data_IF_551157448821
#
_entry.id   IF_551157448821
#
_cell.length_a   1.000
_cell.length_b   1.000
_cell.length_c   1.000
_cell.angle_alpha   90.00
_cell.angle_beta   90.00
_cell.angle_gamma   90.00
#
_symmetry.space_group_name_H-M   'P 1'
#
loop_
_entity.id
_entity.type
_entity.pdbx_description
1 polymer ?
#
# COMPACT_ATOMS: atom_id res chain seq x y z
N UNK A 1 18.09 23.42 -1.27
CA UNK A 1 16.81 22.35 -0.87
C UNK A 1 17.64 21.13 -0.52
N UNK A 2 17.17 20.81 0.81
CA UNK A 2 18.01 19.67 1.22
C UNK A 2 17.49 18.56 0.72
N UNK A 3 18.61 17.33 0.74
CA UNK A 3 18.76 16.32 0.30
C UNK A 3 17.43 15.69 1.01
N UNK A 4 16.80 15.92 2.31
CA UNK A 4 15.91 15.01 3.16
C UNK A 4 14.96 15.36 2.65
N UNK A 5 14.44 16.33 2.23
CA UNK A 5 12.61 16.93 1.14
C UNK A 5 12.65 16.08 0.01
N UNK A 6 14.20 15.56 -0.40
CA UNK A 6 13.34 14.55 -1.32
C UNK A 6 13.02 13.10 -1.56
N UNK A 7 13.36 12.94 -0.10
CA UNK A 7 13.59 11.71 0.60
C UNK A 7 11.82 10.71 0.74
N UNK A 8 11.13 11.58 1.28
CA UNK A 8 9.82 11.33 2.24
C UNK A 8 8.81 11.31 1.09
N UNK A 9 9.38 11.75 -0.38
CA UNK A 9 8.16 11.36 -1.96
C UNK A 9 7.58 9.88 -2.06
N UNK A 10 8.19 8.78 -0.96
CA UNK A 10 7.81 7.41 -2.07
C UNK A 10 7.82 6.24 -0.58
N UNK A 11 7.90 6.66 0.73
CA UNK A 11 8.46 5.68 1.87
C UNK A 11 7.28 5.25 2.75
N UNK A 12 6.25 5.61 3.02
CA UNK A 12 5.21 4.80 3.93
C UNK A 12 4.22 3.99 3.24
N UNK A 13 3.82 3.71 2.10
CA UNK A 13 2.95 3.00 2.14
C UNK A 13 2.63 2.39 0.48
N UNK A 14 4.15 2.92 0.01
CA UNK A 14 4.33 2.63 -1.77
C UNK A 14 5.55 1.66 -1.50
N UNK A 15 5.49 0.45 -2.41
CA UNK A 15 6.60 -0.25 -2.41
C UNK A 15 7.74 0.95 -2.89
N UNK A 16 8.83 1.22 -2.22
CA UNK A 16 9.92 2.03 -2.71
C UNK A 16 10.63 2.13 -4.39
N UNK A 17 10.08 3.11 -5.17
CA UNK A 17 11.11 2.93 -6.50
C UNK A 17 12.50 3.63 -6.37
N UNK A 18 13.12 3.46 -5.21
CA UNK A 18 14.33 4.17 -4.80
C UNK A 18 14.95 2.59 -4.93
N UNK A 19 15.48 2.19 -5.91
CA UNK A 19 16.60 1.47 -6.10
C UNK A 19 18.21 2.19 -6.05
N UNK A 20 18.29 1.81 -4.69
CA UNK A 20 19.98 2.15 -4.60
C UNK A 20 20.34 0.64 -4.17
N UNK A 21 21.37 0.43 -5.34
CA UNK A 21 22.66 -0.22 -5.32
C UNK A 21 23.22 0.18 -4.30
N UNK A 22 23.70 0.18 -2.78
CA UNK A 22 24.78 0.07 -2.37
C UNK A 22 26.00 -0.11 -3.24
N UNK A 23 26.92 0.81 -4.01
CA UNK A 23 27.95 1.08 -4.62
C UNK A 23 29.22 0.57 -3.70
N UNK A 24 29.03 -0.55 -3.32
CA UNK A 24 29.99 -1.83 -2.82
C UNK A 24 30.41 -2.95 -4.36
N UNK A 25 30.76 -2.75 -5.38
CA UNK A 25 31.52 -2.92 -6.19
C UNK A 25 32.09 -1.25 -6.98
N UNK A 26 33.79 -1.79 -7.02
CA UNK A 26 34.31 -0.98 -7.73
C UNK A 26 35.28 0.18 -6.88
N UNK A 27 36.54 -0.17 -6.76
CA UNK A 27 37.52 1.03 -5.74
C UNK A 27 37.94 1.79 -6.79
N UNK A 28 38.05 2.97 -6.18
CA UNK A 28 39.38 4.22 -6.49
C UNK A 28 38.89 5.10 -7.47
N UNK A 29 38.89 6.60 -6.09
CA UNK A 29 39.81 7.93 -6.48
C UNK A 29 38.99 9.06 -6.00
N UNK A 30 39.76 9.78 -5.07
CA UNK A 30 39.55 10.80 -4.18
C UNK A 30 39.09 11.89 -4.54
N UNK A 31 38.05 12.83 -4.16
CA UNK A 31 37.86 13.96 -3.86
C UNK A 31 37.17 14.33 -3.21
N UNK A 32 38.06 15.81 -2.36
CA UNK A 32 37.42 16.47 -1.37
C UNK A 32 36.54 17.28 -1.25
N UNK A 33 35.87 18.15 -0.03
CA UNK A 33 34.41 17.99 0.06
C UNK A 33 34.35 19.77 -0.32
N UNK A 34 32.86 20.01 -0.74
CA UNK A 34 32.51 21.52 -1.17
C UNK A 34 31.28 21.85 -0.19
N UNK A 35 31.60 22.93 0.68
CA UNK A 35 30.83 24.06 0.88
C UNK A 35 29.32 24.27 1.15
N UNK A 36 29.07 24.25 2.42
CA UNK A 36 27.51 24.17 3.26
C UNK A 36 26.98 25.94 2.46
N UNK A 37 25.40 25.70 2.09
CA UNK A 37 24.76 26.05 2.09
C UNK A 37 24.69 27.76 0.82
N UNK A 38 22.75 28.13 0.07
CA UNK A 38 22.10 28.11 1.46
C UNK A 38 20.55 27.29 1.03
N UNK A 39 19.61 27.43 1.27
CA UNK A 39 18.26 27.04 2.30
C UNK A 39 17.30 27.80 1.14
N UNK A 40 16.37 26.76 0.80
CA UNK A 40 15.13 26.64 0.23
C UNK A 40 14.04 25.99 0.18
N UNK A 41 13.22 25.46 1.70
CA UNK A 41 12.63 24.74 2.04
C UNK A 41 11.00 24.54 1.81
N UNK A 42 10.70 23.42 1.33
CA UNK A 42 9.40 23.43 1.75
C UNK A 42 8.81 23.46 3.01
N UNK A 43 7.67 24.69 3.54
CA UNK A 43 7.56 25.28 4.46
C UNK A 43 7.44 24.26 5.97
N UNK A 44 7.55 23.92 7.17
CA UNK A 44 7.37 23.56 8.21
C UNK A 44 6.13 23.75 8.62
N UNK A 45 5.03 24.07 8.30
CA UNK A 45 4.08 24.15 8.35
C UNK A 45 2.75 22.98 7.29
N UNK A 46 3.55 22.63 6.43
CA UNK A 46 2.80 21.92 5.28
C UNK A 46 3.17 20.68 6.29
N UNK A 47 3.66 20.00 6.81
CA UNK A 47 4.35 18.82 7.91
C UNK A 47 3.55 19.17 9.02
N UNK A 48 3.22 20.42 9.29
CA UNK A 48 2.64 20.51 11.02
C UNK A 48 0.69 20.16 10.46
N UNK A 49 0.51 20.46 9.56
CA UNK A 49 -1.03 20.21 9.24
C UNK A 49 -1.34 18.63 9.28
N UNK A 50 -0.32 17.58 9.03
CA UNK A 50 -0.29 16.08 9.12
C UNK A 50 -0.17 16.15 10.13
N UNK A 51 0.41 16.24 11.34
CA UNK A 51 0.35 16.35 12.41
C UNK A 51 -1.02 16.71 13.49
N UNK A 52 -0.94 17.62 12.79
CA UNK A 52 -2.28 18.69 13.43
C UNK A 52 -3.61 17.64 13.41
N UNK A 53 -3.16 17.09 12.11
CA UNK A 53 -4.50 16.24 12.03
C UNK A 53 -4.57 14.78 13.28
N UNK A 54 -3.28 14.08 13.52
CA UNK A 54 -3.25 13.04 13.68
C UNK A 54 -3.34 13.29 15.25
N UNK A 55 -3.83 14.09 16.11
CA UNK A 55 -3.44 14.51 17.07
C UNK A 55 -4.90 15.32 18.32
N UNK A 56 -5.71 16.48 17.51
CA UNK A 56 -6.53 17.66 17.88
C UNK A 56 -7.92 17.06 18.61
N UNK A 57 -8.18 16.40 19.66
CA UNK A 57 -9.03 16.80 20.37
C UNK A 57 -8.44 17.01 21.47
N UNK A 58 -8.13 17.88 22.48
CA UNK A 58 -7.82 18.22 23.66
C UNK A 58 -8.43 17.47 24.66
N UNK A 59 -8.15 16.84 25.67
CA UNK A 59 -8.79 16.46 26.60
C UNK A 59 -9.34 16.99 27.71
N UNK A 60 -10.42 16.22 28.38
CA UNK A 60 -11.39 17.20 29.56
C UNK A 60 -11.97 17.92 29.47
N UNK A 61 -13.01 18.56 30.06
CA UNK A 61 -14.29 17.47 30.66
C UNK A 61 -15.65 18.19 31.29
N UNK A 62 -16.92 17.27 31.72
CA UNK A 62 -18.08 17.54 31.82
C UNK A 62 -18.56 19.01 32.00
N UNK A 63 -19.48 19.38 31.20
CA UNK A 63 -20.84 19.66 31.58
C UNK A 63 -21.51 20.39 30.63
N UNK A 64 -23.03 19.85 30.31
CA UNK A 64 -23.92 20.88 30.18
C UNK A 64 -24.23 21.73 28.49
N UNK A 65 -25.35 20.96 28.05
CA UNK A 65 -26.11 21.60 26.79
C UNK A 65 -25.59 21.73 25.50
N UNK A 66 -26.91 21.82 24.59
CA UNK A 66 -26.67 20.97 23.35
C UNK A 66 -27.15 22.08 22.25
N UNK A 67 -26.64 21.87 20.97
CA UNK A 67 -27.05 22.48 20.24
C UNK A 67 -26.18 23.02 18.96
N UNK A 68 -25.32 22.88 17.90
CA UNK A 68 -26.31 23.26 16.92
C UNK A 68 -25.50 22.72 15.50
N UNK A 69 -26.33 22.35 14.58
CA UNK A 69 -26.29 21.33 13.32
C UNK A 69 -25.83 22.24 12.37
N UNK A 70 -24.61 21.75 12.13
CA UNK A 70 -23.97 22.24 11.00
C UNK A 70 -24.61 21.40 9.88
N UNK A 71 -25.97 21.79 8.80
CA UNK A 71 -26.27 21.52 7.55
C UNK A 71 -25.23 21.77 6.08
N UNK A 72 -24.95 20.46 5.64
CA UNK A 72 -24.64 20.73 4.31
C UNK A 72 -25.00 20.22 3.42
N UNK A 73 -25.35 21.00 2.50
CA UNK A 73 -26.50 20.90 1.21
C UNK A 73 -26.32 19.57 0.49
N UNK A 74 -27.50 18.45 0.61
CA UNK A 74 -27.62 18.16 -0.30
C UNK A 74 -28.58 18.50 -1.71
N UNK A 75 -28.18 19.20 -2.65
CA UNK A 75 -28.99 18.80 -3.99
C UNK A 75 -29.33 17.30 -4.08
N UNK A 76 -30.45 16.66 -3.97
CA UNK A 76 -30.44 15.63 -4.55
C UNK A 76 -32.00 15.12 -4.45
N UNK A 77 -32.92 15.39 -5.06
CA UNK A 77 -34.41 14.78 -4.93
C UNK A 77 -34.89 13.55 -4.20
N UNK A 78 -35.74 13.96 -2.79
CA UNK A 78 -35.93 13.65 -2.16
C UNK A 78 -37.29 12.47 -2.79
N UNK A 79 -36.93 11.44 -2.72
CA UNK A 79 -37.79 10.05 -2.68
C UNK A 79 -37.62 9.87 -1.55
N UNK A 80 -39.41 9.80 -0.89
CA UNK A 80 -39.91 9.15 0.32
C UNK A 80 -39.90 7.87 0.02
N UNK A 81 -38.79 7.17 0.74
CA UNK A 81 -38.55 5.87 0.88
C UNK A 81 -39.22 5.95 2.24
N UNK A 82 -40.74 5.64 2.81
CA UNK A 82 -41.00 5.56 4.13
C UNK A 82 -40.18 3.95 4.76
N UNK A 83 -39.43 4.83 6.14
CA UNK A 83 -39.01 3.58 6.97
C UNK A 83 -39.11 2.91 7.27
N UNK A 84 -39.54 1.16 7.03
CA UNK A 84 -40.13 0.64 7.46
C UNK A 84 -39.13 0.08 8.43
N UNK A 85 -39.79 0.03 9.52
CA UNK A 85 -39.47 -0.43 11.39
C UNK A 85 -39.07 -1.84 11.17
N UNK A 86 -37.54 -2.16 10.23
CA UNK A 86 -37.08 -3.76 9.92
C UNK A 86 -36.35 -4.01 11.44
N UNK A 87 -36.80 -5.29 11.06
CA UNK A 87 -35.97 -6.76 12.07
C UNK A 87 -34.70 -5.83 12.54
N UNK A 88 -33.88 -6.05 13.68
CA UNK A 88 -33.05 -5.04 14.25
C UNK A 88 -32.00 -6.40 13.61
N UNK A 89 -30.90 -5.62 12.95
CA UNK A 89 -30.13 -6.05 12.36
C UNK A 89 -28.85 -6.89 13.08
N UNK A 90 -28.88 -8.05 13.03
CA UNK A 90 -27.80 -8.54 14.05
C UNK A 90 -25.94 -8.63 14.20
N UNK A 91 -25.88 -8.70 15.39
CA UNK A 91 -24.13 -8.87 15.27
C UNK A 91 -23.51 -10.16 15.22
N UNK A 92 -23.05 -10.47 13.97
CA UNK A 92 -22.46 -11.44 13.35
C UNK A 92 -20.98 -12.07 13.73
N UNK A 93 -20.38 -10.49 13.96
CA UNK A 93 -18.62 -10.88 14.41
C UNK A 93 -18.42 -11.85 15.52
N UNK A 94 -19.68 -11.90 16.26
CA UNK A 94 -19.16 -12.73 17.51
C UNK A 94 -19.96 -14.13 17.42
N UNK A 95 -20.65 -14.65 16.38
CA UNK A 95 -20.92 -15.57 16.30
C UNK A 95 -19.84 -16.76 15.77
N UNK A 96 -19.73 -18.09 16.79
CA UNK A 96 -18.73 -18.54 16.07
C UNK A 96 -19.17 -19.28 14.56
N UNK A 97 -20.14 -19.73 14.35
CA UNK A 97 -20.40 -20.26 12.90
C UNK A 97 -19.92 -19.42 12.14
N UNK A 98 -20.14 -17.89 11.81
CA UNK A 98 -20.11 -16.75 11.26
C UNK A 98 -18.51 -16.42 10.93
N UNK A 99 -17.75 -16.76 12.21
CA UNK A 99 -16.39 -16.44 12.35
C UNK A 99 -15.66 -17.69 11.52
N UNK A 100 -16.46 -18.58 11.97
CA UNK A 100 -15.53 -19.86 10.88
C UNK A 100 -15.75 -19.54 9.36
N UNK A 101 -16.94 -18.90 8.87
CA UNK A 101 -17.21 -19.31 7.67
C UNK A 101 -17.04 -17.99 6.78
N UNK A 102 -16.49 -16.95 7.76
CA UNK A 102 -15.93 -16.17 7.44
C UNK A 102 -14.36 -15.46 7.26
N UNK A 103 -13.38 -16.31 8.03
CA UNK A 103 -12.15 -16.97 8.09
C UNK A 103 -11.84 -17.99 6.56
N UNK A 104 -12.82 -18.33 6.29
CA UNK A 104 -12.60 -19.34 5.25
C UNK A 104 -12.71 -18.52 4.18
N UNK A 105 -13.74 -17.32 4.07
CA UNK A 105 -13.68 -16.75 3.03
C UNK A 105 -12.57 -15.67 2.96
N UNK A 106 -12.02 -15.11 3.91
CA UNK A 106 -11.15 -14.21 3.93
C UNK A 106 -10.06 -15.17 3.18
N UNK A 107 -9.41 -16.50 3.35
CA UNK A 107 -8.37 -16.87 2.87
C UNK A 107 -8.78 -16.87 1.17
N UNK A 108 -10.13 -17.07 0.69
CA UNK A 108 -10.45 -17.00 -0.95
C UNK A 108 -9.87 -15.42 -1.26
N UNK A 109 -10.67 -14.79 -0.74
CA UNK A 109 -10.58 -12.89 -0.97
C UNK A 109 -9.06 -12.56 -0.94
N UNK A 110 -8.44 -13.05 -0.04
CA UNK A 110 -6.52 -13.06 0.21
C UNK A 110 -6.29 -13.41 -1.26
N UNK A 111 -6.84 -14.65 -1.43
CA UNK A 111 -5.80 -15.18 -2.86
C UNK A 111 -7.06 -15.13 -4.08
N UNK A 112 -7.45 -13.57 -4.09
CA UNK A 112 -7.86 -13.23 -5.23
C UNK A 112 -9.57 -14.08 -5.56
N UNK A 113 -9.56 -14.73 -5.22
CA UNK A 113 -11.02 -15.60 -5.71
C UNK A 113 -12.29 -14.77 -4.30
N UNK A 114 -12.84 -13.55 -5.20
CA UNK A 114 -13.98 -12.82 -4.86
C UNK A 114 -15.52 -14.12 -4.86
N UNK A 115 -14.89 -14.89 -5.56
CA UNK A 115 -16.85 -15.64 -6.16
C UNK A 115 -16.68 -16.59 -4.99
N UNK A 116 -15.45 -17.82 -4.59
CA UNK A 116 -15.84 -18.46 -3.85
C UNK A 116 -15.41 -17.78 -2.55
N UNK A 117 -14.97 -16.97 -2.20
CA UNK A 117 -15.22 -16.30 -0.55
C UNK A 117 -16.66 -15.86 -0.24
N UNK A 118 -17.47 -15.85 -1.39
CA UNK A 118 -18.44 -14.89 -1.38
C UNK A 118 -19.59 -16.43 -1.10
N UNK A 119 -19.44 -17.69 -1.74
CA UNK A 119 -20.09 -18.65 -1.67
C UNK A 119 -20.21 -19.05 -0.05
N UNK A 120 -18.69 -18.73 0.36
CA UNK A 120 -19.01 -19.19 1.47
C UNK A 120 -19.92 -18.65 2.39
N UNK A 121 -19.96 -17.31 2.19
CA UNK A 121 -20.86 -16.24 3.14
C UNK A 121 -22.32 -16.04 2.51
N UNK A 122 -22.95 -17.02 1.63
CA UNK A 122 -24.19 -17.25 0.88
C UNK A 122 -25.28 -17.27 1.61
N UNK A 123 -25.00 -18.23 2.64
CA UNK A 123 -26.11 -18.58 3.48
C UNK A 123 -26.37 -17.30 4.31
N UNK A 124 -25.41 -16.77 5.21
CA UNK A 124 -25.16 -15.88 5.81
C UNK A 124 -25.85 -14.29 5.14
N UNK A 125 -25.41 -14.13 4.22
CA UNK A 125 -25.80 -12.79 3.05
C UNK A 125 -27.74 -13.06 2.85
N UNK A 126 -28.00 -14.27 2.59
CA UNK A 126 -29.40 -14.77 2.08
C UNK A 126 -30.05 -14.32 3.59
N UNK A 127 -29.24 -14.65 4.92
CA UNK A 127 -30.56 -15.08 6.13
C UNK A 127 -30.24 -12.95 6.78
N UNK A 128 -28.92 -12.29 6.14
CA UNK A 128 -29.18 -11.08 6.33
C UNK A 128 -28.74 -10.34 5.66
N UNK A 129 -29.57 -10.05 4.67
CA UNK A 129 -29.11 -9.20 3.12
C UNK A 129 -28.89 -7.67 3.83
N UNK A 130 -29.16 -7.36 5.15
CA UNK A 130 -28.92 -5.93 5.39
C UNK A 130 -27.56 -5.56 6.33
N UNK A 131 -27.18 -6.53 6.20
CA UNK A 131 -25.78 -6.25 6.95
C UNK A 131 -24.54 -5.50 6.36
N UNK A 132 -23.71 -5.08 6.89
CA UNK A 132 -22.70 -4.05 6.54
C UNK A 132 -21.10 -4.85 5.88
N UNK A 133 -21.15 -6.06 6.04
CA UNK A 133 -20.44 -7.09 5.57
C UNK A 133 -20.32 -7.43 3.97
N UNK A 134 -20.96 -7.22 3.61
CA UNK A 134 -21.68 -7.57 2.14
C UNK A 134 -21.16 -6.35 1.08
N UNK A 135 -21.34 -5.54 1.40
CA UNK A 135 -21.01 -4.28 0.85
C UNK A 135 -19.18 -4.10 1.10
N UNK A 136 -18.64 -4.30 2.17
CA UNK A 136 -17.57 -4.42 2.66
C UNK A 136 -16.59 -5.65 1.86
N UNK A 137 -17.00 -6.45 1.65
CA UNK A 137 -16.48 -7.85 0.80
C UNK A 137 -16.07 -7.39 -0.66
N UNK A 138 -16.71 -6.85 -1.17
CA UNK A 138 -16.78 -6.21 -2.49
C UNK A 138 -15.54 -4.99 -2.49
N UNK A 139 -15.99 -3.95 -1.83
CA UNK A 139 -14.87 -2.60 -1.18
C UNK A 139 -13.04 -3.40 -1.19
N UNK A 140 -13.41 -4.74 -0.18
CA UNK A 140 -12.19 -4.87 -0.01
C UNK A 140 -11.57 -5.71 -1.48
N UNK A 141 -12.52 -6.29 -2.10
CA UNK A 141 -11.92 -6.76 -3.51
C UNK A 141 -11.32 -5.54 -4.35
N UNK A 142 -12.01 -4.61 -4.42
CA UNK A 142 -11.89 -3.54 -5.49
C UNK A 142 -10.94 -2.59 -4.97
N UNK A 143 -10.37 -2.75 -3.89
CA UNK A 143 -9.20 -2.34 -3.02
C UNK A 143 -7.61 -2.99 -3.86
N UNK A 144 -7.72 -4.23 -4.60
CA UNK A 144 -6.37 -5.09 -4.83
C UNK A 144 -5.92 -4.13 -6.28
N UNK A 145 -6.65 -3.79 -6.89
CA UNK A 145 -6.35 -3.22 -8.18
C UNK A 145 -5.83 -1.90 -7.91
N UNK A 146 -5.97 -1.28 -7.09
CA UNK A 146 -5.29 -0.09 -6.61
C UNK A 146 -4.08 -0.13 -5.92
N UNK A 147 -4.17 -1.36 -5.31
CA UNK A 147 -2.88 -1.63 -4.56
C UNK A 147 -1.79 -2.12 -5.15
N UNK A 148 -1.97 -3.08 -6.54
CA UNK A 148 -1.07 -3.38 -7.12
C UNK A 148 -0.85 -2.77 -8.28
N UNK A 149 -1.26 -1.62 -8.53
CA UNK A 149 -0.21 -0.67 -9.37
C UNK A 149 -1.11 1.32 -8.51
N UNK A 150 -0.33 1.69 -7.38
CA UNK A 150 -0.74 3.05 -7.04
C UNK A 150 -0.45 4.13 -7.51
N UNK A 151 0.41 3.72 -8.88
CA UNK A 151 -0.10 5.09 -9.97
C UNK A 151 -1.02 4.89 -11.04
N UNK A 152 -1.99 3.59 -11.04
CA UNK A 152 -3.05 4.10 -11.96
C UNK A 152 -4.21 4.37 -10.94
N UNK A 153 -4.92 5.45 -11.65
CA UNK A 153 -6.23 5.90 -10.95
C UNK A 153 -6.80 4.89 -11.37
N UNK A 154 -7.64 4.66 -12.79
CA UNK A 154 -8.44 3.62 -13.32
C UNK A 154 -9.52 3.24 -11.81
N UNK A 155 -8.96 2.53 -11.26
CA UNK A 155 -9.93 1.89 -10.02
C UNK A 155 -10.58 2.85 -8.88
N UNK A 156 -9.87 3.89 -8.92
CA UNK A 156 -10.53 4.81 -7.54
C UNK A 156 -11.51 5.07 -7.45
N UNK A 157 -11.96 5.25 -8.32
CA UNK A 157 -13.91 5.53 -8.55
C UNK A 157 -14.60 4.66 -8.25
N UNK A 158 -14.19 3.33 -8.51
CA UNK A 158 -15.26 1.29 -8.35
C UNK A 158 -14.75 1.75 -6.69
N UNK A 159 -13.46 2.13 -6.50
CA UNK A 159 -13.07 1.56 -4.98
C UNK A 159 -13.60 2.82 -4.04
N UNK A 160 -14.11 3.85 -4.46
CA UNK A 160 -14.50 4.80 -3.72
C UNK A 160 -15.76 4.93 -3.52
N UNK A 161 -16.58 4.52 -4.26
CA UNK A 161 -17.92 4.03 -4.51
C UNK A 161 -18.52 2.75 -3.89
N UNK A 162 -17.23 2.04 -4.06
CA UNK A 162 -18.28 0.56 -2.62
C UNK A 162 -17.89 0.99 -1.78
N UNK A 163 -16.62 1.86 -1.23
CA UNK A 163 -16.48 2.21 0.02
C UNK A 163 -17.72 3.32 0.54
N UNK A 164 -17.86 3.74 0.06
CA UNK A 164 -19.44 4.55 -0.22
C UNK A 164 -20.80 3.91 0.68
N UNK A 165 -20.74 2.94 -0.57
CA UNK A 165 -21.89 1.82 0.19
C UNK A 165 -21.46 1.21 1.60
N UNK A 166 -20.19 1.13 2.03
CA UNK A 166 -20.07 0.50 3.09
C UNK A 166 -20.84 1.23 4.29
N UNK A 167 -19.82 2.74 4.47
CA UNK A 167 -20.08 3.63 4.74
C UNK A 167 -22.13 3.83 5.11
N UNK A 168 -22.62 4.16 3.88
CA UNK A 168 -24.16 4.35 3.93
C UNK A 168 -25.00 3.05 4.78
N UNK A 169 -24.35 1.83 4.74
CA UNK A 169 -25.10 0.93 5.27
C UNK A 169 -24.86 0.77 6.82
N UNK A 170 -23.49 1.32 7.39
CA UNK A 170 -23.16 1.29 8.63
C UNK A 170 -24.00 2.80 9.59
N UNK A 171 -23.80 3.39 8.35
CA UNK A 171 -24.51 4.50 9.24
C UNK A 171 -26.07 4.36 9.42
N UNK A 172 -26.97 4.01 8.40
CA UNK A 172 -28.05 3.63 8.92
C UNK A 172 -28.50 2.76 10.08
N UNK A 173 -27.39 1.29 10.35
CA UNK A 173 -27.97 0.66 11.29
C UNK A 173 -27.04 1.38 12.81
N UNK A 174 -26.12 2.46 12.93
CA UNK A 174 -25.84 3.35 13.75
C UNK A 174 -26.39 4.51 14.07
N UNK A 175 -27.34 4.93 13.30
CA UNK A 175 -28.61 5.49 13.55
C UNK A 175 -29.35 5.08 14.59
N UNK A 176 -29.75 3.77 14.42
CA UNK A 176 -30.77 3.55 15.74
C UNK A 176 -30.09 2.93 16.73
N UNK A 177 -29.37 1.82 16.19
CA UNK A 177 -28.18 1.31 17.59
C UNK A 177 -26.67 1.63 17.25
N UNK A 178 -26.49 3.00 17.91
CA UNK A 178 -25.06 3.59 17.84
C UNK A 178 -23.75 2.78 18.65
N UNK A 179 -24.21 1.53 19.33
CA UNK A 179 -23.30 0.59 19.49
C UNK A 179 -23.15 -0.40 18.74
N UNK A 180 -24.13 -0.78 17.52
CA UNK A 180 -23.97 -2.22 16.79
C UNK A 180 -22.61 -2.20 16.61
N UNK A 181 -21.88 -3.46 17.78
CA UNK A 181 -20.40 -4.00 16.88
C UNK A 181 -20.06 -3.97 15.85
N UNK A 182 -20.58 -4.58 14.67
CA UNK A 182 -20.39 -4.67 13.43
C UNK A 182 -20.05 -3.71 12.38
N UNK A 183 -21.53 -2.70 12.58
CA UNK A 183 -21.44 -1.71 12.05
C UNK A 183 -20.41 -0.84 12.24
N UNK A 184 -20.04 -0.72 13.54
CA UNK A 184 -18.37 0.38 14.31
C UNK A 184 -17.09 -0.65 14.02
N UNK A 185 -17.24 -2.05 13.44
CA UNK A 185 -15.99 -2.24 12.84
C UNK A 185 -15.62 -2.32 11.65
N UNK A 186 -17.15 -2.65 10.90
CA UNK A 186 -16.96 -2.45 9.67
C UNK A 186 -16.69 -0.82 9.07
N UNK A 187 -17.27 -0.16 9.38
CA UNK A 187 -16.83 1.45 9.51
C UNK A 187 -15.57 1.70 9.80
N UNK A 188 -14.94 1.34 10.82
CA UNK A 188 -13.27 1.63 11.50
C UNK A 188 -12.77 0.94 10.72
N UNK A 189 -13.18 -0.27 9.65
CA UNK A 189 -11.88 -0.83 8.50
C UNK A 189 -12.00 -0.31 7.61
N UNK A 190 -13.50 0.22 6.70
CA UNK A 190 -13.45 0.83 5.43
C UNK A 190 -12.76 2.37 5.26
N UNK A 191 -13.02 2.72 6.73
CA UNK A 191 -12.13 4.20 7.15
C UNK A 191 -10.78 4.43 6.76
N UNK A 192 -10.45 3.38 7.80
CA UNK A 192 -8.79 3.24 7.47
C UNK A 192 -8.22 2.83 6.18
N UNK A 193 -9.35 1.96 5.02
CA UNK A 193 -8.77 1.52 4.05
C UNK A 193 -8.75 2.55 3.14
N UNK A 194 -10.11 3.99 3.13
CA UNK A 194 -9.75 5.07 2.44
C UNK A 194 -9.19 6.17 2.87
N UNK A 195 -8.84 6.02 4.25
CA UNK A 195 -7.49 6.79 4.70
C UNK A 195 -6.18 6.54 4.35
N UNK A 196 -6.21 5.35 3.69
CA UNK A 196 -4.81 4.81 3.19
C UNK A 196 -5.02 5.18 1.59
N UNK A 197 -5.68 4.93 0.88
CA UNK A 197 -6.45 5.60 -0.23
C UNK A 197 -5.60 6.77 -0.27
N UNK A 198 -6.25 7.68 0.19
CA UNK A 198 -5.90 8.66 0.67
C UNK A 198 -4.71 9.31 0.53
N UNK A 199 -4.36 8.69 1.16
CA UNK A 199 -2.32 8.99 1.65
C UNK A 199 -1.56 8.57 0.55
N UNK A 200 -2.11 7.53 -0.23
CA UNK A 200 -1.54 7.14 -1.46
C UNK A 200 -1.49 8.14 -2.46
N UNK A 201 -2.61 8.60 -2.46
CA UNK A 201 -2.93 9.79 -3.46
C UNK A 201 -2.63 11.45 -2.77
N UNK A 202 -1.74 11.63 -2.04
CA UNK A 202 -1.07 12.67 -1.66
C UNK A 202 -2.08 13.69 -1.05
N UNK A 203 -3.56 13.09 -0.46
CA UNK A 203 -4.84 13.90 -0.32
C UNK A 203 -4.83 13.97 1.18
N UNK A 204 -3.86 14.38 1.78
CA UNK A 204 -3.70 14.58 3.30
C UNK A 204 -4.82 14.44 4.37
N UNK A 205 -5.24 15.91 3.85
CA UNK A 205 -6.90 16.12 4.67
C UNK A 205 -8.13 15.45 4.46
N UNK A 206 -8.27 14.80 3.55
CA UNK A 206 -9.09 13.63 3.07
C UNK A 206 -8.78 12.91 4.43
N UNK A 207 -7.18 11.66 3.78
CA UNK A 207 -6.59 10.54 4.25
C UNK A 207 -6.96 11.22 6.19
N UNK A 208 -6.71 12.14 6.78
CA UNK A 208 -6.90 12.23 8.11
C UNK A 208 -8.49 12.33 8.40
N UNK A 209 -9.64 13.19 7.83
CA UNK A 209 -10.59 13.08 8.47
C UNK A 209 -11.21 11.39 8.32
N UNK A 210 -10.98 11.08 7.52
CA UNK A 210 -11.66 8.79 7.19
C UNK A 210 -10.68 8.65 8.62
N UNK A 211 -9.19 8.22 8.85
CA UNK A 211 -8.25 7.96 9.71
C UNK A 211 -8.69 8.52 10.85
N UNK A 212 -9.53 9.47 11.30
CA UNK A 212 -10.21 10.52 12.44
C UNK A 212 -11.35 9.29 13.23
N UNK A 213 -12.11 8.53 11.76
CA UNK A 213 -13.26 8.27 11.80
C UNK A 213 -13.11 6.95 12.15
N UNK A 214 -12.14 6.22 11.64
CA UNK A 214 -11.46 4.96 12.24
C UNK A 214 -11.23 5.10 13.15
N UNK A 215 -10.30 5.10 13.87
CA UNK A 215 -9.88 5.63 15.26
C UNK A 215 -10.86 5.77 16.58
N UNK A 216 -12.07 6.87 15.91
CA UNK A 216 -12.88 6.81 16.89
C UNK A 216 -13.68 5.36 17.30
N UNK A 217 -14.33 4.72 15.86
CA UNK A 217 -14.69 3.79 15.95
C UNK A 217 -14.04 2.56 16.78
N UNK A 218 -12.54 2.47 15.94
CA UNK A 218 -11.82 1.29 17.42
C UNK A 218 -12.02 1.57 17.84
N UNK A 219 -11.40 2.60 19.00
CA UNK A 219 -11.10 2.76 20.08
C UNK A 219 -12.75 2.53 21.30
N UNK A 220 -13.06 3.09 20.21
CA UNK A 220 -14.84 2.52 21.17
C UNK A 220 -14.79 0.73 21.01
N UNK A 221 -14.95 0.28 19.86
CA UNK A 221 -14.66 -1.32 20.38
C UNK A 221 -13.35 -1.67 21.26
N UNK A 222 -12.85 -1.12 21.36
CA UNK A 222 -11.30 -1.40 21.88
C UNK A 222 -11.67 -1.04 23.14
N UNK A 223 -12.37 -0.26 23.56
CA UNK A 223 -12.97 -0.41 25.03
C UNK A 223 -13.40 -1.16 25.42
N UNK A 224 -14.52 -1.83 24.84
CA UNK A 224 -15.91 -2.30 25.17
C UNK A 224 -15.49 -4.13 25.01
N UNK A 225 -14.69 -4.08 23.69
CA UNK A 225 -14.30 -6.05 23.05
C UNK A 225 -12.24 -5.65 23.65
N UNK A 226 -11.81 -5.57 24.82
CA UNK A 226 -10.41 -5.31 24.64
C UNK A 226 -9.63 -7.07 24.91
N UNK A 227 -10.56 -8.05 24.51
CA UNK A 227 -9.76 -8.99 24.79
C UNK A 227 -10.09 -9.70 23.54
N UNK A 228 -10.50 -9.11 22.20
CA UNK A 228 -10.42 -9.66 20.94
C UNK A 228 -9.33 -9.48 20.08
N UNK A 229 -8.59 -10.47 19.89
CA UNK A 229 -6.93 -10.94 19.04
C UNK A 229 -7.12 -10.07 17.84
N UNK A 230 -8.00 -9.52 17.21
CA UNK A 230 -8.00 -8.20 16.09
C UNK A 230 -7.84 -7.32 16.88
N UNK A 231 -7.85 -6.26 17.87
CA UNK A 231 -7.40 -5.07 18.19
C UNK A 231 -6.02 -4.87 18.39
N UNK A 232 -5.11 -6.37 18.57
CA UNK A 232 -3.85 -6.07 18.36
C UNK A 232 -3.15 -5.56 17.35
N UNK A 233 -3.89 -5.83 15.76
CA UNK A 233 -3.77 -4.97 14.41
C UNK A 233 -4.04 -3.58 14.65
N UNK A 234 -4.80 -3.11 15.05
CA UNK A 234 -4.99 -1.87 15.40
C UNK A 234 -4.61 -0.84 15.76
N UNK A 235 -4.31 -1.14 17.22
CA UNK A 235 -3.31 -1.58 18.39
C UNK A 235 -1.83 -1.24 17.91
N UNK A 236 -1.48 -2.09 17.24
CA UNK A 236 -0.10 -1.94 16.53
C UNK A 236 0.47 -0.92 15.65
N UNK A 237 -0.48 -1.08 14.75
CA UNK A 237 -0.43 0.16 13.68
C UNK A 237 -0.92 1.30 14.31
N UNK A 238 -1.41 1.94 15.41
CA UNK A 238 -1.21 3.03 15.91
C UNK A 238 -0.18 3.45 16.42
N UNK A 239 0.22 2.70 17.59
CA UNK A 239 1.61 2.66 18.46
C UNK A 239 2.87 2.93 17.43
N UNK A 240 3.11 1.82 16.39
CA UNK A 240 4.03 1.64 15.42
C UNK A 240 4.20 2.97 14.62
N UNK A 241 3.68 3.38 14.13
CA UNK A 241 3.17 4.66 13.00
C UNK A 241 3.05 6.15 13.50
N UNK A 242 2.88 6.10 15.44
CA UNK A 242 2.74 7.33 16.07
C UNK A 242 4.05 7.63 16.37
N UNK A 243 4.93 6.29 16.86
CA UNK A 243 6.57 6.10 16.91
C UNK A 243 7.16 6.77 15.93
N UNK A 244 7.03 6.28 14.43
CA UNK A 244 7.41 6.46 13.22
C UNK A 244 7.63 7.99 12.65
N UNK A 245 6.36 8.64 13.06
CA UNK A 245 5.81 9.47 12.35
C UNK A 245 6.34 11.16 13.29
N UNK A 246 7.02 10.53 14.88
CA UNK A 246 7.18 11.66 15.50
C UNK A 246 8.88 11.60 15.39
N UNK A 247 9.46 10.37 14.81
CA UNK A 247 11.01 10.33 14.43
C UNK A 247 11.12 10.86 13.28
N UNK A 248 10.68 10.48 12.22
CA UNK A 248 10.77 10.73 11.04
C UNK A 248 10.70 12.60 10.77
N UNK A 249 9.59 12.85 11.40
CA UNK A 249 9.07 14.52 10.70
C UNK A 249 9.12 15.08 11.84
N UNK A 250 10.16 16.41 11.94
CA UNK A 250 10.62 17.08 12.73
C UNK A 250 9.57 18.09 13.36
N UNK A 251 8.16 18.21 12.93
CA UNK A 251 6.73 18.50 13.21
C UNK A 251 6.06 18.30 13.70
N UNK A 252 6.10 16.52 13.82
CA UNK A 252 5.45 15.38 14.54
C UNK A 252 6.02 15.46 15.75
N UNK A 253 7.56 15.23 15.69
CA UNK A 253 8.47 15.88 17.03
C UNK A 253 7.72 16.88 17.91
N UNK A 254 7.84 18.20 17.54
CA UNK A 254 7.43 19.10 18.17
C UNK A 254 5.59 19.18 18.53
N UNK A 255 5.26 18.35 18.06
CA UNK A 255 3.47 18.65 18.37
C UNK A 255 3.04 16.75 19.49
N UNK A 256 4.78 16.34 19.57
CA UNK A 256 4.32 14.86 20.08
C UNK A 256 4.15 15.05 21.57
N UNK A 257 3.76 15.97 22.02
CA UNK A 257 3.32 16.45 23.73
C UNK A 257 1.97 16.68 23.61
N UNK A 258 1.33 16.57 22.63
CA UNK A 258 -0.32 16.55 22.45
C UNK A 258 -0.68 15.01 21.86
N UNK A 259 -0.14 13.77 21.64
CA UNK A 259 -0.07 12.55 21.31
C UNK A 259 -0.09 11.70 22.08
N UNK A 260 -1.30 10.58 22.25
CA UNK A 260 -0.38 9.26 23.36
C UNK A 260 0.89 9.14 22.68
N UNK A 261 1.81 8.50 23.87
CA UNK A 261 3.09 8.20 22.94
C UNK A 261 2.93 6.90 22.05
N UNK A 262 3.70 6.66 21.14
CA UNK A 262 3.36 5.80 20.06
C UNK A 262 4.79 4.50 20.67
N UNK A 263 4.94 4.02 20.77
CA UNK A 263 6.08 2.86 20.79
C UNK A 263 6.25 1.65 19.31
N UNK A 264 7.75 2.05 19.06
CA UNK A 264 7.86 1.36 17.63
C UNK A 264 8.20 -0.13 18.13
N UNK A 265 8.98 -0.62 19.03
CA UNK A 265 9.00 -1.77 19.81
C UNK A 265 7.63 -2.96 20.11
N UNK A 266 6.97 -2.13 20.53
CA UNK A 266 5.44 -2.30 21.62
C UNK A 266 4.36 -2.74 20.12
N UNK A 267 4.49 -2.03 19.24
CA UNK A 267 3.75 -1.16 17.84
C UNK A 267 4.04 -2.88 17.08
N UNK A 268 5.23 -3.12 16.92
CA UNK A 268 6.14 -4.54 16.41
C UNK A 268 5.19 -5.89 16.78
N UNK A 269 5.50 -5.55 17.98
CA UNK A 269 5.32 -6.74 18.96
C UNK A 269 3.54 -6.77 18.81
N UNK A 270 2.96 -6.23 19.09
CA UNK A 270 1.20 -6.18 19.03
C UNK A 270 0.52 -6.93 17.29
N UNK A 271 1.76 -6.07 16.13
CA UNK A 271 1.32 -6.55 14.82
C UNK A 271 1.71 -7.84 14.74
N UNK A 272 2.55 -8.44 15.32
CA UNK A 272 3.54 -10.09 15.26
C UNK A 272 2.55 -10.54 16.03
N UNK A 273 1.66 -10.24 17.09
CA UNK A 273 0.97 -11.19 17.99
C UNK A 273 -0.52 -11.49 16.64
N UNK A 274 -0.68 -10.47 16.12
CA UNK A 274 -1.89 -10.17 15.26
C UNK A 274 -2.06 -11.16 13.77
N UNK A 275 -0.75 -11.50 13.63
CA UNK A 275 -0.10 -11.79 12.71
C UNK A 275 -0.34 -13.61 12.99
N UNK A 276 -0.25 -13.81 14.10
CA UNK A 276 -0.14 -15.29 14.39
C UNK A 276 -1.59 -15.39 15.08
N UNK A 277 -2.47 -14.84 15.77
CA UNK A 277 -3.56 -14.97 16.69
C UNK A 277 -5.07 -14.52 16.21
N UNK A 278 -4.95 -13.10 15.22
CA UNK A 278 -6.16 -12.29 15.33
C UNK A 278 -6.80 -13.16 14.06
N UNK A 279 -8.69 -13.09 14.36
CA UNK A 279 -9.43 -13.95 13.23
C UNK A 279 -9.59 -13.46 12.21
N UNK A 280 -10.11 -12.72 12.15
CA UNK A 280 -10.45 -12.04 10.76
C UNK A 280 -8.80 -10.63 9.80
N UNK A 281 -7.84 -10.32 10.51
CA UNK A 281 -7.02 -9.71 10.32
C UNK A 281 -5.62 -10.35 9.68
N UNK A 282 -5.73 -11.70 10.11
CA UNK A 282 -4.21 -11.93 10.17
C UNK A 282 -3.43 -11.35 8.91
N UNK A 283 -4.27 -12.54 7.68
CA UNK A 283 -3.23 -12.29 6.33
C UNK A 283 -2.99 -10.42 6.45
N UNK A 284 -3.60 -9.57 6.90
CA UNK A 284 -3.64 -8.20 6.67
C UNK A 284 -2.21 -7.56 7.68
N UNK A 285 -2.49 -8.23 8.72
CA UNK A 285 -0.86 -8.46 9.59
C UNK A 285 0.02 -8.77 9.37
N UNK A 286 0.15 -10.04 8.85
CA UNK A 286 1.33 -10.60 7.81
C UNK A 286 1.59 -9.72 6.83
N UNK A 287 0.92 -9.26 5.89
CA UNK A 287 1.00 -8.48 5.18
C UNK A 287 1.78 -7.12 5.85
N UNK A 288 1.42 -5.71 6.79
CA UNK A 288 1.52 -5.06 6.94
C UNK A 288 3.22 -5.69 7.34
N UNK A 289 3.11 -6.40 8.50
CA UNK A 289 4.26 -6.46 9.52
C UNK A 289 5.53 -6.70 8.14
N UNK A 290 5.50 -7.61 7.54
CA UNK A 290 6.17 -8.11 6.12
C UNK A 290 6.49 -6.69 5.50
N UNK A 291 5.87 -6.05 4.99
CA UNK A 291 6.01 -4.62 4.34
C UNK A 291 7.01 -3.44 5.33
N UNK A 292 6.59 -3.26 6.42
CA UNK A 292 6.91 -2.99 7.87
C UNK A 292 9.02 -3.03 7.54
N UNK A 293 9.20 -4.70 7.50
CA UNK A 293 10.16 -5.03 7.73
C UNK A 293 11.01 -4.74 6.62
N UNK A 294 10.12 -4.61 5.71
CA UNK A 294 11.07 -4.53 4.50
C UNK A 294 11.77 -3.46 3.88
N UNK A 295 10.42 -2.51 4.25
CA UNK A 295 10.64 -0.98 3.72
C UNK A 295 11.27 -0.12 4.69
N UNK A 296 10.75 -0.19 5.55
CA UNK A 296 10.74 0.97 6.73
C UNK A 296 11.68 0.52 7.95
N UNK A 297 11.72 -0.73 8.56
CA UNK A 297 12.76 -1.24 9.27
C UNK A 297 14.25 -1.69 8.74
N UNK A 298 13.96 -1.86 7.46
CA UNK A 298 15.03 -2.51 6.52
C UNK A 298 16.06 -3.42 7.21
N UNK A 299 15.47 -4.54 7.75
CA UNK A 299 15.26 -6.01 8.03
C UNK A 299 14.75 -7.03 7.27
N UNK A 300 15.45 -7.18 5.90
CA UNK A 300 14.63 -8.04 5.08
C UNK A 300 14.57 -9.26 5.56
N UNK A 301 15.52 -9.90 5.95
CA UNK A 301 15.58 -11.06 6.75
C UNK A 301 14.42 -11.58 7.49
N UNK A 302 13.91 -10.47 8.37
CA UNK A 302 12.68 -10.99 9.20
C UNK A 302 11.37 -10.63 8.28
N UNK A 303 11.72 -9.71 7.04
CA UNK A 303 10.42 -9.58 5.78
C UNK A 303 10.30 -10.64 5.44
N UNK A 304 11.29 -11.99 4.94
CA UNK A 304 11.09 -12.47 4.20
C UNK A 304 10.26 -13.70 4.72
N UNK A 305 10.33 -14.39 6.11
CA UNK A 305 9.43 -14.86 6.74
C UNK A 305 8.04 -14.59 6.14
N UNK A 306 7.62 -13.73 6.71
CA UNK A 306 6.48 -13.21 6.57
C UNK A 306 5.53 -13.35 5.23
N UNK A 307 6.67 -12.96 3.96
CA UNK A 307 6.52 -12.63 2.75
C UNK A 307 6.00 -13.95 1.86
N UNK A 308 7.46 -14.70 2.76
CA UNK A 308 7.23 -16.33 2.03
C UNK A 308 5.89 -16.95 2.67
N UNK A 309 5.20 -16.56 3.74
CA UNK A 309 3.72 -17.29 4.40
C UNK A 309 2.76 -17.04 2.67
N UNK A 310 2.52 -15.35 3.17
CA UNK A 310 1.89 -14.77 1.94
C UNK A 310 1.48 -15.22 0.42
N UNK A 311 3.09 -15.60 0.03
CA UNK A 311 3.85 -16.51 -1.10
C UNK A 311 2.71 -17.41 -1.54
N UNK A 312 2.92 -18.46 -0.13
CA UNK A 312 2.45 -19.68 -0.66
C UNK A 312 1.49 -20.33 -0.47
N UNK A 313 0.77 -19.31 0.85
CA UNK A 313 -0.85 -19.61 1.13
C UNK A 313 -1.84 -18.93 -0.01
N UNK A 314 -1.19 -18.12 -0.75
CA UNK A 314 -2.14 -17.21 -1.66
C UNK A 314 -1.35 -17.28 -3.20
N UNK A 315 -1.15 -18.30 -3.70
CA UNK A 315 -0.76 -17.88 -4.97
C UNK A 315 -1.41 -17.38 -6.13
N UNK A 316 -2.56 -17.20 -6.12
CA UNK A 316 -3.20 -16.12 -6.76
C UNK A 316 -3.62 -14.81 -6.64
N UNK A 317 -2.54 -14.45 -6.02
CA UNK A 317 -2.14 -13.45 -5.63
C UNK A 317 -1.22 -12.24 -5.84
N UNK A 318 -0.95 -11.77 -6.93
CA UNK A 318 0.32 -11.26 -8.18
C UNK A 318 1.05 -10.35 -7.07
N UNK A 319 0.00 -9.65 -5.81
CA UNK A 319 0.93 -8.56 -5.28
C UNK A 319 2.02 -9.46 -4.24
N UNK A 320 1.50 -10.28 -3.59
CA UNK A 320 2.12 -11.07 -3.02
C UNK A 320 3.08 -11.98 -3.79
N UNK A 321 3.33 -12.28 -4.93
CA UNK A 321 4.44 -12.94 -5.43
C UNK A 321 5.46 -11.56 -5.87
N UNK A 322 5.01 -10.27 -6.57
CA UNK A 322 5.75 -9.57 -6.56
C UNK A 322 6.43 -9.32 -5.49
N UNK A 323 5.91 -8.87 -4.35
CA UNK A 323 6.53 -8.65 -3.21
C UNK A 323 7.58 -9.81 -2.80
N UNK A 324 7.55 -11.20 -2.59
CA UNK A 324 8.26 -12.06 -1.95
C UNK A 324 9.41 -12.39 -3.05
N UNK A 325 9.55 -11.61 -4.34
CA UNK A 325 10.61 -12.18 -5.09
C UNK A 325 11.66 -10.64 -5.10
N UNK A 326 10.84 -9.62 -5.28
CA UNK A 326 11.65 -8.16 -4.80
C UNK A 326 12.12 -8.37 -3.54
N UNK A 327 11.56 -9.42 -2.65
CA UNK A 327 12.40 -9.09 -0.94
C UNK A 327 13.77 -10.20 -0.85
N UNK A 328 13.51 -11.66 -1.77
CA UNK A 328 14.83 -12.46 -2.54
C UNK A 328 15.75 -11.64 -3.30
N UNK A 329 15.55 -10.84 -4.23
CA UNK A 329 16.27 -9.81 -5.09
C UNK A 329 17.06 -8.94 -3.75
N UNK A 330 16.35 -8.52 -3.10
CA UNK A 330 16.89 -7.15 -2.39
C UNK A 330 17.89 -8.10 -1.53
N UNK A 331 17.51 -9.49 -0.70
CA UNK A 331 18.48 -10.12 -0.02
C UNK A 331 19.79 -11.00 -0.71
N UNK A 332 19.81 -10.63 -1.83
CA UNK A 332 21.08 -11.17 -2.79
C UNK A 332 20.87 -12.89 -3.45
N UNK A 333 19.31 -12.69 -3.11
CA UNK A 333 19.13 -14.54 -2.89
C UNK A 333 18.55 -14.93 -4.64
N UNK A 334 19.37 -14.50 -5.33
CA UNK A 334 19.04 -14.95 -6.84
C UNK A 334 18.68 -16.00 -7.05
N UNK A 335 19.15 -16.90 -7.29
CA UNK A 335 18.93 -18.13 -7.40
C UNK A 335 17.27 -18.76 -6.72
N UNK A 336 16.59 -18.02 -5.99
CA UNK A 336 15.68 -18.62 -5.02
C UNK A 336 14.64 -17.05 -6.01
N UNK A 337 14.96 -16.06 -6.03
CA UNK A 337 14.12 -15.01 -7.31
C UNK A 337 13.81 -15.66 -8.55
N UNK A 338 15.09 -16.17 -9.19
CA UNK A 338 15.08 -16.97 -10.88
C UNK A 338 13.73 -18.34 -10.83
N UNK A 339 14.03 -18.79 -9.60
CA UNK A 339 12.99 -19.95 -9.25
C UNK A 339 11.26 -19.55 -9.06
N UNK A 340 11.61 -18.51 -8.24
CA UNK A 340 10.02 -18.09 -7.73
C UNK A 340 9.50 -17.46 -8.99
N UNK A 341 10.39 -16.28 -10.08
CA UNK A 341 9.91 -15.48 -10.97
C UNK A 341 9.26 -16.57 -12.09
N UNK A 342 10.37 -17.44 -12.43
CA UNK A 342 9.86 -19.38 -13.21
C UNK A 342 8.52 -19.54 -13.24
N UNK A 343 8.10 -19.87 -11.69
CA UNK A 343 6.84 -20.39 -11.23
C UNK A 343 5.91 -19.19 -11.60
N UNK A 344 6.14 -18.40 -11.07
CA UNK A 344 5.24 -16.94 -11.56
C UNK A 344 4.70 -16.41 -12.76
N UNK A 345 5.66 -16.79 -13.66
CA UNK A 345 5.53 -16.63 -14.74
C UNK A 345 4.65 -17.49 -15.74
N UNK A 346 4.90 -18.52 -15.49
CA UNK A 346 3.93 -19.58 -15.69
C UNK A 346 2.65 -20.13 -14.74
N UNK A 347 2.50 -19.17 -13.69
CA UNK A 347 1.26 -19.20 -13.27
C UNK A 347 0.02 -18.92 -13.74
N UNK A 348 -1.10 -19.69 -13.86
CA UNK A 348 -2.20 -19.30 -14.86
C UNK A 348 -3.02 -18.11 -14.37
N UNK A 349 -2.84 -16.77 -14.88
CA UNK A 349 -3.68 -15.27 -15.13
C UNK A 349 -4.29 -15.17 -16.19
N UNK A 350 -5.73 -14.40 -16.38
CA UNK A 350 -6.13 -13.59 -17.38
C UNK A 350 -4.73 -12.83 -18.07
N UNK A 351 -4.11 -12.91 -19.00
CA UNK A 351 -3.07 -12.40 -19.76
C UNK A 351 -3.37 -11.06 -20.12
N UNK A 352 -4.15 -10.47 -20.44
CA UNK A 352 -4.41 -9.00 -20.60
C UNK A 352 -4.85 -8.29 -19.01
N UNK A 353 -4.90 -9.03 -18.15
CA UNK A 353 -5.55 -8.43 -17.11
C UNK A 353 -4.96 -7.51 -16.35
N UNK A 354 -4.90 -6.19 -16.14
CA UNK A 354 -3.81 -5.41 -15.06
C UNK A 354 -2.75 -5.88 -14.19
N UNK A 355 -3.47 -6.48 -13.75
CA UNK A 355 -2.40 -7.45 -12.15
C UNK A 355 -1.83 -8.75 -12.99
N UNK A 356 -2.22 -9.13 -14.17
CA UNK A 356 -1.11 -10.12 -14.92
C UNK A 356 0.12 -9.20 -15.56
N UNK A 357 -0.53 -8.29 -16.04
CA UNK A 357 0.30 -7.00 -16.83
C UNK A 357 1.46 -6.61 -16.12
N UNK A 358 1.27 -5.91 -14.83
CA UNK A 358 1.89 -4.94 -13.55
C UNK A 358 2.96 -6.49 -13.08
N UNK A 359 2.32 -7.37 -13.11
CA UNK A 359 3.22 -8.48 -12.31
C UNK A 359 4.11 -9.11 -13.35
N UNK A 360 4.04 -8.96 -14.96
CA UNK A 360 4.97 -9.45 -15.90
C UNK A 360 5.98 -8.43 -16.02
N UNK A 361 5.72 -6.99 -15.96
CA UNK A 361 6.24 -5.87 -16.37
C UNK A 361 7.51 -6.13 -15.11
N UNK A 362 6.97 -6.49 -14.11
CA UNK A 362 7.96 -6.32 -12.62
C UNK A 362 9.03 -7.05 -13.11
N UNK A 363 8.47 -9.21 -13.02
CA UNK A 363 9.15 -10.04 -12.64
C UNK A 363 10.11 -9.88 -13.87
N UNK A 364 9.90 -9.50 -15.02
CA UNK A 364 10.68 -9.31 -16.39
C UNK A 364 11.83 -8.34 -16.03
N UNK A 365 11.74 -7.33 -15.48
CA UNK A 365 12.56 -6.24 -15.23
C UNK A 365 13.62 -6.50 -13.82
N UNK A 366 13.33 -7.27 -12.86
CA UNK A 366 14.35 -8.21 -11.77
C UNK A 366 14.69 -9.22 -12.51
N UNK A 367 14.48 -9.96 -13.37
CA UNK A 367 15.04 -11.10 -13.73
C UNK A 367 16.27 -10.52 -14.79
N UNK A 368 16.00 -9.17 -15.58
CA UNK A 368 16.90 -8.76 -16.54
C UNK A 368 18.36 -8.02 -15.85
N UNK A 369 17.87 -7.45 -14.86
CA UNK A 369 18.38 -7.26 -13.26
C UNK A 369 19.73 -7.98 -12.92
N UNK A 370 19.13 -9.27 -12.36
CA UNK A 370 19.02 -10.45 -12.20
C UNK A 370 20.96 -11.11 -13.11
N UNK A 371 20.23 -11.15 -14.36
CA UNK A 371 20.74 -11.58 -15.71
C UNK A 371 22.07 -10.44 -16.20
N UNK A 372 22.19 -9.48 -16.39
CA UNK A 372 22.59 -8.43 -16.37
C UNK A 372 23.93 -8.23 -15.10
N UNK A 373 23.65 -8.01 -14.16
CA UNK A 373 25.05 -8.32 -12.94
C UNK A 373 25.24 -9.37 -12.79
N UNK A 374 24.45 -10.38 -12.55
CA UNK A 374 24.91 -11.56 -11.86
C UNK A 374 24.94 -12.79 -12.35
N UNK A 375 24.55 -13.01 -13.51
CA UNK A 375 25.05 -14.21 -14.33
C UNK A 375 25.80 -13.66 -15.92
N UNK A 376 26.54 -12.50 -16.35
CA UNK A 376 27.01 -11.91 -17.33
C UNK A 376 26.54 -12.43 -18.42
N UNK A 377 24.91 -12.48 -18.35
CA UNK A 377 24.10 -13.16 -19.86
C UNK A 377 23.37 -11.36 -20.31
N UNK A 378 24.40 -10.77 -21.05
CA UNK A 378 23.45 -9.30 -21.41
C UNK A 378 22.30 -9.85 -22.52
N UNK A 379 22.35 -11.08 -23.32
CA UNK A 379 21.22 -10.88 -24.13
C UNK A 379 20.04 -11.27 -23.42
N UNK A 380 20.32 -12.26 -22.74
CA UNK A 380 18.77 -12.97 -21.91
C UNK A 380 18.61 -11.88 -20.64
N UNK A 381 19.43 -10.67 -20.49
CA UNK A 381 18.84 -9.41 -20.11
C UNK A 381 18.36 -8.37 -20.84
N UNK A 382 18.69 -8.46 -22.27
CA UNK A 382 18.08 -7.58 -23.01
C UNK A 382 16.32 -8.41 -23.39
N UNK A 383 16.49 -9.02 -23.75
CA UNK A 383 15.56 -10.04 -24.04
C UNK A 383 14.38 -9.74 -22.77
N UNK A 384 14.58 -10.17 -21.39
CA UNK A 384 13.70 -9.73 -20.72
C UNK A 384 13.30 -7.66 -20.32
N UNK A 385 14.64 -7.26 -20.62
CA UNK A 385 14.21 -5.77 -20.60
C UNK A 385 13.32 -5.54 -21.71
N UNK A 386 13.23 -5.81 -22.83
CA UNK A 386 12.14 -5.89 -23.87
C UNK A 386 10.82 -6.64 -23.75
N UNK A 387 11.10 -7.30 -22.87
CA UNK A 387 9.38 -8.23 -22.78
C UNK A 387 8.98 -6.87 -21.22
N UNK A 388 9.48 -6.36 -20.42
CA UNK A 388 9.33 -5.17 -19.18
C UNK A 388 8.57 -4.38 -20.17
N UNK A 389 9.14 -3.54 -20.91
CA UNK A 389 9.04 -2.87 -22.13
C UNK A 389 7.60 -3.12 -22.91
N UNK A 390 7.42 -4.39 -23.33
CA UNK A 390 6.20 -4.62 -24.22
C UNK A 390 5.10 -4.72 -23.11
N UNK A 391 5.43 -5.43 -21.87
CA UNK A 391 3.87 -4.76 -21.07
C UNK A 391 3.44 -3.73 -20.12
N UNK A 392 5.01 -3.28 -19.56
CA UNK A 392 4.57 -1.51 -19.62
C UNK A 392 3.72 -0.70 -20.40
N UNK A 393 4.28 -0.85 -21.76
CA UNK A 393 3.71 -0.27 -23.02
C UNK A 393 1.74 -0.61 -22.71
N UNK A 394 1.55 -1.27 -22.25
CA UNK A 394 -0.08 -1.93 -21.91
C UNK A 394 -0.37 -1.51 -20.75
N UNK A 395 0.02 -0.39 -19.92
CA UNK A 395 -0.01 0.08 -18.86
C UNK A 395 -0.47 1.39 -18.18
N UNK A 396 -1.49 1.80 -17.78
CA UNK A 396 -1.46 3.33 -17.40
C UNK A 396 -0.97 3.88 -16.00
N UNK A 397 -0.26 4.80 -15.61
CA UNK A 397 0.23 5.56 -16.59
C UNK A 397 1.45 5.01 -17.08
N UNK A 398 2.16 4.84 -18.31
CA UNK A 398 2.88 4.60 -19.11
C UNK A 398 4.35 5.35 -18.66
N UNK A 399 4.58 6.89 -18.97
CA UNK A 399 5.40 7.41 -19.07
C UNK A 399 6.26 7.27 -17.88
N UNK A 400 5.71 7.12 -16.95
CA UNK A 400 6.26 7.46 -15.40
C UNK A 400 6.78 6.20 -14.69
N UNK A 401 6.37 4.89 -15.22
CA UNK A 401 6.66 3.82 -14.64
C UNK A 401 8.24 3.69 -14.25
N UNK A 402 8.66 3.06 -13.03
CA UNK A 402 9.88 3.26 -12.84
C UNK A 402 10.68 1.62 -13.32
N UNK A 403 9.85 0.71 -13.72
CA UNK A 403 10.39 -0.52 -14.68
C UNK A 403 10.48 -0.07 -16.08
N UNK A 404 9.69 0.43 -16.42
CA UNK A 404 9.80 1.30 -17.82
C UNK A 404 10.75 1.60 -17.65
N UNK A 405 11.45 3.34 -17.09
CA UNK A 405 12.64 3.90 -16.99
C UNK A 405 13.58 3.04 -16.32
N UNK A 406 13.82 2.20 -15.59
CA UNK A 406 14.63 0.94 -15.71
C UNK A 406 14.99 0.06 -17.60
N UNK A 407 13.92 -0.35 -17.66
CA UNK A 407 14.31 -1.05 -18.84
C UNK A 407 14.85 -0.43 -19.85
N UNK A 408 14.70 0.63 -20.17
CA UNK A 408 15.24 1.92 -21.27
C UNK A 408 16.30 2.29 -20.86
N UNK A 409 16.91 2.30 -19.63
CA UNK A 409 17.94 2.61 -19.59
C UNK A 409 18.67 1.29 -19.66
N UNK A 410 18.63 0.36 -19.33
CA UNK A 410 19.34 -0.81 -19.07
C UNK A 410 19.67 -1.22 -20.84
N UNK A 411 18.74 -0.75 -21.41
CA UNK A 411 18.62 -1.31 -23.03
C UNK A 411 19.70 -0.34 -23.45
N UNK A 412 19.60 0.89 -23.21
CA UNK A 412 20.76 2.15 -24.00
C UNK A 412 21.84 1.60 -23.36
N UNK A 413 22.45 1.29 -21.99
CA UNK A 413 23.73 0.48 -21.54
C UNK A 413 23.59 -0.59 -22.35
N UNK A 414 23.19 -1.97 -22.90
CA UNK A 414 23.39 -2.72 -23.49
C UNK A 414 23.65 -2.43 -25.25
N UNK A 415 22.68 -1.10 -25.51
CA UNK A 415 23.31 -0.59 -27.31
C UNK A 415 24.67 -0.39 -27.08
N UNK A 416 25.01 0.20 -26.28
CA UNK A 416 26.44 0.75 -26.16
C UNK A 416 27.15 -0.53 -26.32
N UNK A 417 27.13 -1.42 -25.62
CA UNK A 417 28.04 -2.36 -25.59
C UNK A 417 28.18 -3.15 -27.27
N UNK A 418 26.85 -3.51 -27.52
CA UNK A 418 26.86 -3.57 -28.71
C UNK A 418 27.73 -2.79 -29.93
N UNK A 419 27.97 -1.57 -29.52
CA UNK A 419 28.59 -0.71 -30.64
C UNK A 419 27.29 0.24 -31.48
N UNK A 420 25.98 0.15 -31.32
CA UNK A 420 24.38 0.48 -31.79
C UNK A 420 24.48 2.21 -30.52
N UNK A 421 25.35 2.93 -31.40
CA UNK A 421 24.97 4.44 -30.75
C UNK A 421 23.38 4.83 -31.00
N UNK A 422 22.82 5.09 -31.97
CA UNK A 422 21.46 5.44 -32.22
C UNK A 422 20.35 4.54 -31.43
N UNK A 423 20.58 3.11 -31.70
CA UNK A 423 19.13 2.28 -30.61
C UNK A 423 19.99 2.74 -28.78
N UNK A 424 20.90 3.21 -28.63
CA UNK A 424 21.29 4.06 -26.97
C UNK A 424 20.69 5.27 -27.21
N UNK A 425 20.74 5.86 -28.22
CA UNK A 425 20.01 7.44 -28.14
C UNK A 425 18.72 7.05 -27.77
N UNK A 426 18.04 6.46 -28.58
CA UNK A 426 17.22 6.34 -28.56
C UNK A 426 16.08 5.53 -27.23
N UNK A 427 16.75 4.49 -26.61
CA UNK A 427 16.33 4.07 -25.27
C UNK A 427 16.60 5.33 -24.17
N UNK A 428 17.98 6.15 -24.26
CA UNK A 428 18.10 6.83 -22.91
C UNK A 428 17.69 8.10 -23.21
N UNK A 429 17.03 8.79 -24.35
CA UNK A 429 16.09 9.91 -24.79
C UNK A 429 15.01 9.64 -24.00
N UNK A 430 14.31 8.64 -24.17
CA UNK A 430 13.08 7.97 -23.59
C UNK A 430 12.91 7.64 -22.10
N UNK A 431 13.92 7.33 -22.04
CA UNK A 431 14.61 7.58 -20.40
C UNK A 431 14.59 8.21 -19.40
N UNK A 432 15.20 9.32 -20.05
CA UNK A 432 16.04 10.48 -19.72
C UNK A 432 14.29 11.77 -19.71
N UNK A 433 13.36 11.78 -20.55
CA UNK A 433 11.91 12.11 -20.92
C UNK A 433 11.36 12.58 -19.46
N UNK A 434 10.64 11.95 -18.65
CA UNK A 434 10.16 12.00 -17.57
C UNK A 434 10.63 12.97 -16.65
N UNK A 435 10.21 14.06 -16.20
CA UNK A 435 10.09 15.18 -15.35
C UNK A 435 10.18 14.33 -14.22
N UNK A 436 10.85 13.68 -13.54
CA UNK A 436 10.49 13.37 -12.50
C UNK A 436 12.27 12.53 -11.94
N UNK A 437 12.17 12.49 -10.35
CA UNK A 437 13.43 12.75 -9.95
C UNK A 437 14.29 11.75 -9.81
N UNK A 438 13.51 10.25 -10.84
CA UNK A 438 14.19 8.70 -10.39
C UNK A 438 15.50 8.82 -10.76
N UNK A 439 16.24 7.90 -10.45
CA UNK A 439 17.69 8.28 -10.15
C UNK A 439 18.38 7.49 -12.03
N UNK A 440 17.04 6.55 -12.71
CA UNK A 440 17.29 6.07 -13.55
C UNK A 440 17.14 7.39 -15.08
N UNK A 441 16.46 8.12 -14.52
CA UNK A 441 16.31 9.25 -15.50
C UNK A 441 17.84 10.14 -15.52
N UNK A 442 18.29 10.17 -14.16
CA UNK A 442 19.36 11.15 -14.08
C UNK A 442 20.17 10.37 -14.85
N UNK A 443 20.70 9.42 -14.55
CA UNK A 443 21.72 8.22 -15.27
C UNK A 443 21.15 8.10 -16.79
N UNK A 444 20.11 8.35 -17.73
CA UNK A 444 20.32 8.25 -19.03
C UNK A 444 20.29 9.59 -19.26
N UNK A 445 20.38 11.13 -18.88
CA UNK A 445 20.96 12.10 -18.76
C UNK A 445 22.00 12.42 -19.21
N UNK A 446 22.96 11.86 -18.12
CA UNK A 446 24.74 11.75 -18.07
C UNK A 446 24.59 10.93 -18.90
N UNK A 447 24.47 9.53 -19.57
CA UNK A 447 25.11 8.50 -20.50
C UNK A 447 24.63 9.18 -21.65
N UNK A 448 23.62 10.33 -21.86
CA UNK A 448 23.57 10.50 -23.13
C UNK A 448 24.68 11.70 -23.41
N UNK A 449 25.00 12.64 -22.18
CA UNK A 449 26.30 13.30 -22.47
C UNK A 449 27.49 12.94 -22.54
N UNK A 450 27.79 11.75 -21.64
CA UNK A 450 29.03 11.22 -21.67
C UNK A 450 29.56 10.35 -22.87
N UNK A 451 28.28 9.46 -23.59
CA UNK A 451 28.09 9.13 -25.02
C UNK A 451 28.00 9.76 -26.23
N UNK A 452 27.97 11.01 -26.20
CA UNK A 452 27.69 12.35 -27.49
C UNK A 452 26.52 11.88 -28.56
N UNK A 453 25.67 11.76 -27.31
CA UNK A 453 24.29 11.30 -28.17
C UNK A 453 23.48 12.33 -28.47
N UNK A 454 23.90 13.50 -27.43
CA UNK A 454 22.42 14.73 -26.97
C UNK A 454 22.19 15.19 -29.25
#
# INVERSE_FOLDING_TARGET
>A
MSVAAKRARYEILTPPTNWRMKDNAMGGLPGKPLAKTPEKSLPAWASALIFAAIIFLPPLTTTGCPGTLDTYVASGTLGTHAASAGVPVPSLLMDDNFIRDTRAAIEQLYNRDLETSLEKLSEWQRAYPEHPAWPLWEALDAWWPVLIDLQNTTYDERFLAMAGKVIDACEAILDSDPNHMDALVVRSVINGQIARYYSNRYRWYRSFRHGRRALRDFFRIEKEHPHLPDIHFGVGMYLYFTAFLVEEYAIARRLSWMLPSGDRQEGLSRLAEAADSSIFVEPEATYFLGHIYLHIEREPDKALGYLRDLYHRYPDNSYYRRLYIRSLYQLNLHHEALAAIHESLNHPMAPDSHESQTMREDLFAIRGLIRYYHQADPVGAKDDFLKALGYAEKLTPFAERDNLILSLYYLGELSIREGNCDKARFYYSRAATPDTDHPFVKKAREALRVHRLD
#
